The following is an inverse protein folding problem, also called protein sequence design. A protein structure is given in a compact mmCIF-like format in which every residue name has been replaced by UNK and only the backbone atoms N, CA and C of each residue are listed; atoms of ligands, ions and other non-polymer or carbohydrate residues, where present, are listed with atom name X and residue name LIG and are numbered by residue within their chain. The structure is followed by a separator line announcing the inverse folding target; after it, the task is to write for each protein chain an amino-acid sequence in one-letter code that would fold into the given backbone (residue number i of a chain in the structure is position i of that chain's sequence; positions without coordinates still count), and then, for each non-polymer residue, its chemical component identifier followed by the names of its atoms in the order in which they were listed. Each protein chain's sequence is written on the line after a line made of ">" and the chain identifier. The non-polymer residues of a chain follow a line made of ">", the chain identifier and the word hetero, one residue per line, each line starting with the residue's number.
data_IF_993650507309
#
_entry.id   IF_993650507309
#
_cell.length_a   1.000
_cell.length_b   1.000
_cell.length_c   1.000
_cell.angle_alpha   90.00
_cell.angle_beta   90.00
_cell.angle_gamma   90.00
#
_symmetry.space_group_name_H-M   'P 1'
#
loop_
_entity.id
_entity.type
_entity.pdbx_description
1 polymer ?
#
# COMPACT_ATOMS: atom_id res chain seq x y z
N UNK A 1 5.74 12.25 16.02
CA UNK A 1 4.82 10.80 15.04
C UNK A 1 3.81 11.18 14.17
N UNK A 2 4.07 11.93 13.23
CA UNK A 2 2.81 12.16 12.31
C UNK A 2 1.73 10.94 11.94
N UNK A 3 0.53 10.92 12.35
CA UNK A 3 -0.26 10.23 11.61
C UNK A 3 -0.09 10.05 10.44
N UNK A 4 -0.28 9.23 9.12
CA UNK A 4 -0.54 9.80 8.13
C UNK A 4 -1.84 8.85 7.99
N UNK A 5 -2.69 9.47 7.60
CA UNK A 5 -3.69 8.62 7.55
C UNK A 5 -4.45 8.67 5.87
N UNK A 6 -4.23 8.10 5.09
CA UNK A 6 -4.38 7.55 4.09
C UNK A 6 -6.08 7.59 3.56
N UNK A 7 -6.47 8.55 2.78
CA UNK A 7 -7.72 8.77 2.37
C UNK A 7 -8.13 6.86 1.58
N UNK A 8 -7.20 6.72 1.34
CA UNK A 8 -7.60 5.25 0.34
C UNK A 8 -6.66 4.34 0.59
N UNK A 9 -6.68 3.63 1.82
CA UNK A 9 -5.50 2.79 2.25
C UNK A 9 -5.39 1.39 0.49
N UNK A 10 -4.13 1.07 1.18
CA UNK A 10 -3.90 -0.63 -0.08
C UNK A 10 -4.76 -1.86 -0.33
N UNK A 11 -5.18 -1.81 -1.47
CA UNK A 11 -6.02 -2.92 -0.86
C UNK A 11 -6.69 -3.13 -2.74
N UNK A 12 -7.28 -4.45 -3.27
CA UNK A 12 -7.30 -4.38 -4.33
C UNK A 12 -8.56 -3.15 -5.10
N UNK A 13 -9.56 -2.43 -4.21
CA UNK A 13 -9.65 -0.57 -4.61
C UNK A 13 -8.47 -0.20 -5.15
N UNK A 14 -7.23 -0.16 -4.79
CA UNK A 14 -6.10 1.00 -5.21
C UNK A 14 -5.34 0.48 -6.49
N UNK A 15 -5.45 -1.04 -6.70
CA UNK A 15 -4.86 -1.66 -8.19
C UNK A 15 -4.77 -0.85 -9.21
N UNK A 16 -6.23 -0.49 -9.57
CA UNK A 16 -6.76 0.09 -10.75
C UNK A 16 -7.29 1.66 -10.86
N UNK A 17 -6.42 1.65 -11.91
CA UNK A 17 -6.17 3.63 -12.38
C UNK A 17 -7.37 3.95 -12.30
N UNK A 18 -8.56 3.42 -12.88
CA UNK A 18 -10.12 4.00 -12.62
C UNK A 18 -10.46 4.25 -11.28
N UNK A 19 -10.50 3.22 -10.00
CA UNK A 19 -10.68 3.19 -8.44
C UNK A 19 -9.60 4.58 -8.14
N UNK A 20 -8.46 4.96 -8.42
CA UNK A 20 -8.22 5.35 -7.69
C UNK A 20 -8.60 6.93 -8.60
N UNK A 21 -8.94 6.97 -9.90
CA UNK A 21 -9.32 8.32 -9.91
C UNK A 21 -10.71 8.33 -10.10
N UNK A 22 -11.38 7.86 -9.22
CA UNK A 22 -12.84 7.98 -8.70
C UNK A 22 -12.62 8.38 -7.71
N UNK A 23 -11.81 7.60 -6.35
CA UNK A 23 -11.52 8.36 -5.19
C UNK A 23 -10.61 9.66 -5.64
N UNK A 24 -10.54 10.03 -6.43
CA UNK A 24 -9.98 11.47 -6.05
C UNK A 24 -10.72 12.41 -6.59
N UNK A 25 -11.62 12.07 -7.69
CA UNK A 25 -13.05 13.09 -7.76
C UNK A 25 -14.06 12.96 -6.79
N UNK A 26 -14.21 11.98 -5.90
CA UNK A 26 -14.93 12.10 -4.59
C UNK A 26 -13.67 12.96 -2.99
N UNK A 27 -12.80 13.52 -3.64
CA UNK A 27 -12.03 14.00 -2.65
C UNK A 27 -10.66 13.88 -1.89
N UNK A 28 -10.59 12.54 -2.45
CA UNK A 28 -9.31 11.45 -1.69
C UNK A 28 -8.02 12.52 -2.49
N UNK A 29 -7.25 12.71 -1.43
CA UNK A 29 -5.77 12.91 -1.70
C UNK A 29 -4.51 12.48 -1.26
N UNK A 30 -4.61 11.33 -0.52
CA UNK A 30 -3.58 10.61 0.05
C UNK A 30 -4.10 8.83 -0.77
N UNK A 31 -3.14 8.31 -1.59
CA UNK A 31 -3.61 7.11 -1.92
C UNK A 31 -2.33 6.25 -1.60
N UNK A 32 -2.56 5.14 -0.75
CA UNK A 32 -1.66 4.08 -0.83
C UNK A 32 -1.99 2.92 -1.75
N UNK A 33 -1.18 2.79 -2.66
CA UNK A 33 -1.21 1.79 -3.99
C UNK A 33 -1.30 0.52 -3.33
N UNK A 34 -2.02 -0.74 -3.70
CA UNK A 34 -2.10 -2.16 -3.28
C UNK A 34 -0.35 -2.57 -3.63
N UNK A 35 0.03 -3.42 -2.04
CA UNK A 35 1.03 -3.96 -2.18
C UNK A 35 1.21 -4.41 -3.10
N UNK A 36 2.73 -4.89 -3.65
CA UNK A 36 3.22 -5.42 -4.19
C UNK A 36 4.32 -6.71 -3.92
N UNK A 37 4.72 -7.52 -4.03
CA UNK A 37 5.23 -8.70 -3.41
C UNK A 37 6.32 -9.26 -4.52
N UNK A 38 6.97 -10.30 -4.39
CA UNK A 38 7.83 -11.13 -5.11
C UNK A 38 6.68 -12.34 -6.24
N UNK A 39 5.73 -12.49 -5.01
CA UNK A 39 4.73 -13.46 -6.09
C UNK A 39 3.63 -12.82 -5.77
N UNK A 40 2.97 -12.73 -7.13
CA UNK A 40 2.22 -11.63 -7.87
C UNK A 40 0.95 -12.18 -8.82
N UNK A 41 0.32 -11.92 -8.93
CA UNK A 41 -1.18 -12.44 -10.39
C UNK A 41 -0.66 -13.88 -10.06
N UNK A 42 -0.63 -14.48 -11.42
CA UNK A 42 -1.17 -15.88 -11.28
C UNK A 42 -0.02 -16.88 -10.26
N UNK A 43 1.09 -16.08 -9.67
CA UNK A 43 1.90 -16.84 -8.85
C UNK A 43 0.90 -17.17 -7.47
N UNK A 44 -0.17 -16.58 -7.17
CA UNK A 44 -0.87 -16.48 -5.94
C UNK A 44 -1.70 -17.07 -6.41
N UNK A 45 -2.14 -18.19 -5.63
CA UNK A 45 -3.76 -19.04 -5.40
C UNK A 45 -4.52 -18.02 -4.68
N UNK A 46 -5.38 -17.24 -4.80
CA UNK A 46 -6.54 -17.05 -3.73
C UNK A 46 -7.41 -18.20 -3.44
N UNK A 47 -7.03 -18.55 -2.39
CA UNK A 47 -7.40 -19.48 -1.42
C UNK A 47 -8.39 -19.29 -0.84
N UNK A 48 -8.26 -17.91 -0.02
CA UNK A 48 -9.35 -17.60 1.20
C UNK A 48 -9.97 -16.16 0.63
N UNK A 49 -10.81 -16.32 0.70
CA UNK A 49 -11.99 -15.32 0.48
C UNK A 49 -12.15 -14.59 1.50
N UNK A 50 -11.68 -13.20 1.73
CA UNK A 50 -11.77 -12.65 3.09
C UNK A 50 -13.26 -11.98 3.70
N UNK A 51 -14.07 -12.03 2.45
CA UNK A 51 -15.16 -11.63 2.59
C UNK A 51 -16.38 -12.60 2.07
N UNK A 52 -17.45 -12.61 2.87
CA UNK A 52 -18.67 -13.71 2.20
C UNK A 52 -19.44 -12.75 1.41
N UNK A 53 -19.25 -12.86 0.24
CA UNK A 53 -20.09 -11.75 -1.03
C UNK A 53 -20.98 -12.70 -1.79
N UNK A 54 -22.31 -12.26 -1.53
CA UNK A 54 -23.12 -13.28 -2.24
C UNK A 54 -24.09 -12.35 -3.54
N UNK A 55 -23.29 -11.23 -3.94
CA UNK A 55 -23.66 -10.56 -5.17
C UNK A 55 -22.32 -9.67 -5.35
N UNK A 56 -22.63 -8.23 -5.73
CA UNK A 56 -21.52 -7.55 -6.74
C UNK A 56 -20.49 -7.12 -5.94
N UNK A 57 -19.43 -8.07 -5.16
CA UNK A 57 -18.51 -7.72 -4.29
C UNK A 57 -17.83 -8.70 -4.35
N UNK A 58 -17.00 -8.15 -5.24
CA UNK A 58 -15.41 -9.61 -5.23
C UNK A 58 -14.70 -9.56 -3.64
N UNK A 59 -14.24 -11.07 -4.07
CA UNK A 59 -13.49 -11.47 -2.75
C UNK A 59 -12.04 -11.13 -2.75
N UNK A 60 -12.13 -10.10 -1.29
CA UNK A 60 -10.93 -9.55 -1.30
C UNK A 60 -9.61 -10.29 -0.44
N UNK A 61 -8.66 -10.77 -1.40
CA UNK A 61 -7.46 -11.19 -0.65
C UNK A 61 -6.61 -10.37 -0.68
N UNK A 62 -5.69 -10.10 0.27
CA UNK A 62 -4.49 -9.68 0.43
C UNK A 62 -3.42 -9.45 -0.27
N UNK A 63 -3.94 -10.51 -1.69
CA UNK A 63 -2.85 -10.81 -2.67
C UNK A 63 -2.72 -9.85 -3.74
N UNK A 64 -2.27 -9.82 -4.73
CA UNK A 64 -2.04 -9.01 -5.68
C UNK A 64 -2.49 -9.46 -6.91
N UNK A 65 -3.65 -9.00 -7.41
CA UNK A 65 -3.91 -9.77 -8.77
C UNK A 65 -3.55 -9.67 -10.05
N UNK A 66 -3.33 -8.50 -9.71
CA UNK A 66 -2.04 -8.21 -11.50
C UNK A 66 -0.90 -8.69 -11.05
N UNK A 67 0.10 -8.95 -12.23
CA UNK A 67 1.38 -9.05 -12.12
C UNK A 67 2.70 -7.29 -11.93
N UNK A 68 3.41 -7.44 -11.02
CA UNK A 68 3.91 -5.76 -10.45
C UNK A 68 4.49 -4.99 -11.91
N UNK A 69 4.55 -5.11 -13.02
CA UNK A 69 4.27 -4.49 -14.62
C UNK A 69 3.16 -3.86 -14.29
N UNK A 70 2.03 -4.57 -14.33
CA UNK A 70 0.63 -4.52 -15.10
C UNK A 70 0.09 -3.41 -13.59
N UNK A 71 0.47 -3.70 -12.35
CA UNK A 71 0.26 -3.02 -11.42
C UNK A 71 1.04 -1.59 -11.25
N UNK A 72 2.31 -1.71 -12.07
CA UNK A 72 2.89 0.00 -12.06
C UNK A 72 2.22 0.57 -13.36
N UNK A 73 1.67 -0.29 -14.55
CA UNK A 73 1.67 0.67 -15.56
C UNK A 73 0.07 1.21 -15.12
N UNK A 74 -0.80 0.69 -14.01
CA UNK A 74 -2.05 1.23 -13.35
C UNK A 74 -1.63 2.28 -12.68
N UNK A 75 -0.66 2.61 -12.07
CA UNK A 75 -0.24 3.46 -11.21
C UNK A 75 0.49 4.62 -11.93
N UNK A 76 0.68 4.70 -12.73
CA UNK A 76 1.49 5.57 -13.39
C UNK A 76 0.25 6.12 -14.25
N UNK A 77 -0.74 5.60 -15.18
CA UNK A 77 -1.88 5.69 -15.23
C UNK A 77 -2.73 6.94 -14.68
N UNK A 78 -2.97 6.37 -13.24
CA UNK A 78 -3.69 6.95 -12.42
C UNK A 78 -2.95 8.27 -12.04
N UNK A 79 -1.85 8.37 -11.75
CA UNK A 79 -1.08 9.70 -11.44
C UNK A 79 -1.46 10.79 -12.75
N UNK A 80 -0.72 10.17 -13.96
CA UNK A 80 -1.01 11.22 -14.56
C UNK A 80 -2.38 11.26 -15.14
N UNK A 81 -3.40 10.69 -15.11
CA UNK A 81 -4.49 11.42 -15.23
C UNK A 81 -5.07 12.26 -14.19
N UNK A 82 -4.39 11.82 -12.98
CA UNK A 82 -5.05 12.61 -11.79
C UNK A 82 -4.07 14.17 -12.34
N UNK A 83 -3.32 14.32 -12.60
CA UNK A 83 -2.69 15.81 -12.77
C UNK A 83 -3.35 16.60 -13.85
N UNK A 84 -3.84 15.44 -15.14
CA UNK A 84 -4.58 16.30 -16.23
C UNK A 84 -5.89 16.49 -15.79
N UNK A 85 -6.49 15.72 -14.87
CA UNK A 85 -8.00 16.48 -14.36
C UNK A 85 -8.01 17.30 -13.08
N UNK A 86 -6.92 17.19 -12.54
CA UNK A 86 -6.66 18.57 -11.59
C UNK A 86 -6.40 19.51 -11.74
N UNK A 87 -5.84 19.64 -13.54
CA UNK A 87 -5.69 20.99 -14.14
C UNK A 87 -6.67 21.54 -14.88
N UNK A 88 -7.16 20.49 -15.52
CA UNK A 88 -8.76 20.97 -16.32
C UNK A 88 -9.80 21.38 -15.72
N UNK A 89 -10.13 20.83 -14.51
CA UNK A 89 -11.55 20.94 -13.83
C UNK A 89 -10.77 21.81 -12.57
N UNK A 90 -9.79 22.27 -12.29
CA UNK A 90 -9.55 23.24 -11.02
C UNK A 90 -10.13 22.23 -9.78
N UNK A 91 -9.60 21.33 -9.63
CA UNK A 91 -9.55 20.92 -8.21
C UNK A 91 -8.87 20.40 -7.40
N UNK A 92 -8.05 21.46 -7.69
CA UNK A 92 -7.06 22.20 -6.54
C UNK A 92 -5.67 22.22 -6.97
N UNK A 93 -4.57 22.50 -6.18
CA UNK A 93 -3.38 22.06 -6.83
C UNK A 93 -2.71 20.59 -7.62
N UNK A 94 -2.28 20.73 -8.60
CA UNK A 94 -2.06 19.43 -9.17
C UNK A 94 -0.70 18.85 -9.07
N UNK A 95 -0.46 19.60 -7.76
CA UNK A 95 0.90 18.55 -6.53
C UNK A 95 0.10 18.41 -5.24
N UNK A 96 -1.07 18.78 -5.06
CA UNK A 96 -1.83 18.54 -3.63
C UNK A 96 -2.64 17.29 -3.67
N UNK A 97 -1.47 16.70 -4.11
CA UNK A 97 -2.35 14.78 -3.39
C UNK A 97 -0.70 13.96 -3.43
N UNK A 98 -0.92 12.74 -3.02
CA UNK A 98 0.30 12.11 -2.58
C UNK A 98 -0.21 10.23 -2.98
N UNK A 99 1.12 9.40 -3.69
CA UNK A 99 0.96 8.25 -3.43
C UNK A 99 2.01 7.40 -2.71
N UNK A 100 1.60 6.50 -1.89
CA UNK A 100 2.40 5.90 -1.35
C UNK A 100 2.59 4.46 -1.84
N UNK A 101 3.64 4.34 -2.10
CA UNK A 101 3.85 2.77 -2.20
C UNK A 101 4.09 1.97 -1.21
N UNK A 102 3.10 0.36 -1.42
CA UNK A 102 3.12 -0.56 -0.26
C UNK A 102 4.12 -1.80 -0.82
N UNK A 103 5.26 -2.35 -0.07
CA UNK A 103 5.61 -3.38 -0.61
C UNK A 103 5.56 -4.43 0.85
N UNK A 104 5.69 -5.86 0.39
CA UNK A 104 5.75 -6.83 1.40
C UNK A 104 6.64 -7.77 1.64
N UNK A 105 6.72 -8.98 2.08
CA UNK A 105 7.71 -10.17 1.70
C UNK A 105 9.00 -9.51 2.25
N UNK A 106 9.88 -10.33 2.69
CA UNK A 106 11.48 -9.87 3.07
C UNK A 106 12.56 -9.63 2.00
N UNK A 107 13.15 -9.14 2.98
CA UNK A 107 14.76 -8.38 2.69
C UNK A 107 15.29 -8.72 1.21
N UNK A 108 15.51 -10.25 1.22
CA UNK A 108 15.72 -10.48 -0.44
C UNK A 108 14.73 -10.64 -1.60
N UNK A 109 13.47 -10.59 -1.32
CA UNK A 109 12.42 -10.52 -2.06
C UNK A 109 12.33 -9.17 -2.27
N UNK A 110 12.22 -7.97 -1.48
CA UNK A 110 12.20 -7.06 -2.18
C UNK A 110 13.32 -5.95 -2.47
N UNK A 111 14.57 -6.53 -2.45
CA UNK A 111 16.00 -6.34 -3.13
C UNK A 111 15.74 -7.05 -4.49
N UNK A 112 14.63 -8.34 -5.34
CA UNK A 112 14.86 -8.84 -6.10
C UNK A 112 14.70 -7.70 -7.38
N UNK A 113 15.00 -8.59 -8.62
CA UNK A 113 15.15 -7.34 -9.78
C UNK A 113 13.82 -6.65 -10.23
N UNK A 114 12.59 -7.48 -9.40
CA UNK A 114 11.15 -7.49 -9.81
C UNK A 114 10.82 -5.70 -9.23
N UNK A 115 11.02 -6.17 -7.86
CA UNK A 115 10.55 -5.18 -7.03
C UNK A 115 11.27 -4.07 -6.77
N UNK A 116 13.20 -4.10 -6.89
CA UNK A 116 13.59 -2.97 -6.67
C UNK A 116 13.92 -2.23 -8.19
N UNK A 117 13.18 -2.74 -9.43
CA UNK A 117 12.75 -2.17 -10.76
C UNK A 117 11.41 -1.40 -10.02
N UNK A 118 10.52 -1.77 -10.04
CA UNK A 118 9.36 -1.22 -9.68
C UNK A 118 9.16 -0.14 -8.42
N UNK A 119 10.11 -0.06 -7.43
CA UNK A 119 10.73 0.82 -6.38
C UNK A 119 11.01 2.63 -7.63
N UNK A 120 12.25 1.61 -8.12
CA UNK A 120 13.09 3.00 -8.72
C UNK A 120 11.97 3.84 -9.84
N UNK A 121 10.94 2.82 -10.77
CA UNK A 121 10.49 3.29 -11.93
C UNK A 121 9.22 3.93 -11.13
N UNK A 122 8.75 3.53 -9.64
CA UNK A 122 8.09 4.52 -9.10
C UNK A 122 8.66 5.78 -8.29
N UNK A 123 9.63 5.51 -8.31
CA UNK A 123 10.72 6.79 -7.72
C UNK A 123 10.70 7.84 -9.01
N UNK A 124 10.79 7.40 -10.39
CA UNK A 124 10.75 8.00 -11.41
C UNK A 124 10.67 7.36 -12.71
N UNK A 125 9.64 7.31 -13.10
CA UNK A 125 8.73 6.98 -14.68
C UNK A 125 9.07 7.17 -15.60
N UNK A 126 10.23 8.54 -15.87
CA UNK A 126 10.78 9.00 -17.20
C UNK A 126 11.53 7.86 -18.03
N UNK A 127 11.42 7.62 -18.95
CA UNK A 127 11.72 6.61 -19.88
C UNK A 127 11.17 5.39 -19.80
N UNK A 128 9.85 5.43 -19.11
CA UNK A 128 9.20 3.79 -19.10
C UNK A 128 8.51 4.18 -20.71
N UNK A 129 8.29 2.79 -21.04
CA UNK A 129 7.21 2.52 -21.87
C UNK A 129 5.73 3.36 -21.03
N UNK A 130 5.07 2.86 -20.58
CA UNK A 130 3.88 3.24 -20.37
C UNK A 130 3.70 4.85 -19.94
N UNK A 131 4.95 6.14 -19.54
CA UNK A 131 4.69 7.04 -18.95
C UNK A 131 5.41 7.67 -20.65
N UNK A 132 5.80 6.91 -21.68
CA UNK A 132 5.64 7.56 -23.13
C UNK A 132 4.25 7.27 -23.55
N UNK A 133 3.37 6.43 -23.49
CA UNK A 133 2.05 6.21 -23.73
C UNK A 133 1.10 7.28 -23.38
N UNK A 134 1.15 8.02 -21.95
CA UNK A 134 0.10 8.74 -21.21
C UNK A 134 0.46 10.08 -21.48
N UNK A 135 2.08 10.20 -22.56
CA UNK A 135 1.76 11.49 -22.40
C UNK A 135 1.73 11.50 -24.33
N UNK A 136 2.02 10.62 -25.06
CA UNK A 136 0.92 10.49 -26.87
C UNK A 136 -0.43 10.58 -26.36
N UNK A 137 -0.89 9.68 -24.97
CA UNK A 137 -2.73 9.55 -25.44
C UNK A 137 -2.97 10.71 -25.20
N UNK A 138 -2.30 11.73 -23.82
CA UNK A 138 -2.76 13.29 -23.55
C UNK A 138 -2.74 14.15 -24.72
N UNK A 139 -1.27 14.04 -25.50
CA UNK A 139 -1.24 15.14 -26.92
C UNK A 139 -2.24 14.60 -28.04
N UNK A 140 -2.39 13.39 -28.14
CA UNK A 140 -4.03 12.61 -29.35
C UNK A 140 -5.28 13.09 -29.04
N UNK A 141 -5.02 13.68 -27.05
CA UNK A 141 -6.34 14.00 -27.11
C UNK A 141 -6.65 15.56 -26.67
N UNK A 142 -5.62 16.54 -26.75
CA UNK A 142 -5.26 17.75 -26.51
C UNK A 142 -6.88 18.58 -27.18
N UNK A 143 -7.02 18.30 -27.93
CA UNK A 143 -8.21 19.26 -28.66
C UNK A 143 -9.68 19.05 -27.71
N UNK A 144 -9.51 18.17 -26.72
CA UNK A 144 -10.84 17.90 -25.43
C UNK A 144 -10.53 18.82 -24.53
N UNK A 145 -9.44 19.23 -24.25
CA UNK A 145 -8.73 19.95 -23.11
C UNK A 145 -9.08 21.61 -23.19
N UNK A 146 -9.61 22.17 -22.31
CA UNK A 146 -9.51 23.36 -22.74
C UNK A 146 -8.30 24.46 -21.81
N UNK A 147 -7.94 23.69 -20.51
CA UNK A 147 -6.97 24.20 -19.67
C UNK A 147 -5.60 23.85 -19.54
N UNK A 148 -5.87 22.12 -19.97
CA UNK A 148 -4.15 21.73 -20.55
C UNK A 148 -4.37 21.84 -21.95
N UNK A 149 -2.54 22.22 -22.04
CA UNK A 149 -1.87 22.00 -23.35
C UNK A 149 -0.56 21.27 -23.25
N UNK A 150 0.11 21.27 -24.56
CA UNK A 150 1.14 20.78 -25.07
C UNK A 150 2.13 20.88 -23.85
N UNK A 151 2.61 22.01 -22.84
CA UNK A 151 3.55 22.46 -22.54
C UNK A 151 3.22 22.03 -20.99
N UNK A 152 1.89 22.53 -20.19
CA UNK A 152 1.54 21.26 -19.10
C UNK A 152 1.60 19.87 -19.22
N UNK A 153 1.51 19.09 -19.71
CA UNK A 153 1.73 17.88 -20.70
C UNK A 153 3.33 17.15 -20.17
N UNK A 154 4.30 18.04 -20.98
CA UNK A 154 5.44 18.12 -20.78
C UNK A 154 6.36 18.39 -19.66
N UNK A 155 5.71 18.90 -18.60
CA UNK A 155 6.00 19.82 -17.24
C UNK A 155 5.12 18.67 -15.96
N UNK A 156 4.72 17.61 -16.61
CA UNK A 156 4.16 16.61 -15.42
C UNK A 156 5.10 16.00 -15.13
N UNK A 157 5.21 16.16 -13.65
CA UNK A 157 6.85 15.23 -12.80
C UNK A 157 6.54 14.26 -12.91
N UNK A 158 7.49 13.04 -13.67
CA UNK A 158 7.26 12.02 -13.60
C UNK A 158 8.11 11.41 -12.35
N UNK A 159 7.83 11.78 -11.42
CA UNK A 159 8.49 11.42 -9.97
C UNK A 159 6.71 11.04 -9.42
N UNK A 160 6.22 9.70 -9.62
CA UNK A 160 5.03 9.01 -9.06
C UNK A 160 5.05 8.91 -7.28
N UNK A 161 5.86 8.74 -6.75
CA UNK A 161 6.21 8.59 -5.43
C UNK A 161 7.69 8.62 -4.36
N UNK A 162 7.56 9.08 -3.56
CA UNK A 162 8.02 9.45 -2.31
C UNK A 162 8.34 8.69 -0.84
N UNK A 163 7.16 7.68 -0.84
CA UNK A 163 6.84 7.16 0.29
C UNK A 163 6.45 5.66 0.40
N UNK A 164 6.86 5.02 1.17
CA UNK A 164 6.45 3.54 1.08
C UNK A 164 6.18 3.28 2.39
N UNK A 165 5.22 2.18 2.54
CA UNK A 165 4.76 1.31 3.40
C UNK A 165 5.18 -0.20 2.92
N UNK A 166 5.88 -0.79 4.35
CA UNK A 166 6.67 -1.82 4.89
C UNK A 166 5.46 -2.59 5.34
N UNK A 167 4.46 -3.66 4.11
CA UNK A 167 3.38 -4.50 4.79
C UNK A 167 4.29 -5.72 4.61
N UNK A 168 4.84 -6.53 5.97
CA UNK A 168 4.89 -7.82 6.93
C UNK A 168 3.64 -8.59 6.64
N UNK A 169 4.33 -10.06 6.34
CA UNK A 169 3.18 -10.55 7.10
C UNK A 169 3.56 -11.13 8.14
N UNK A 170 2.50 -11.97 8.95
CA UNK A 170 2.33 -12.31 9.90
C UNK A 170 3.44 -13.22 10.58
N UNK A 171 3.99 -13.13 11.05
CA UNK A 171 5.08 -13.89 12.26
C UNK A 171 6.81 -13.08 11.30
N UNK A 172 6.78 -12.22 10.94
CA UNK A 172 8.01 -11.52 10.67
C UNK A 172 8.72 -11.17 11.38
N UNK A 173 10.27 -12.10 11.51
CA UNK A 173 10.71 -10.90 13.18
C UNK A 173 11.08 -9.64 13.00
N UNK A 174 11.46 -9.10 14.13
CA UNK A 174 11.31 -7.46 14.50
C UNK A 174 13.06 -7.03 13.42
N UNK A 175 13.99 -7.92 13.60
CA UNK A 175 15.01 -7.92 13.34
C UNK A 175 15.05 -7.50 11.70
N UNK A 176 14.12 -8.53 10.94
CA UNK A 176 13.70 -9.15 9.34
C UNK A 176 13.11 -7.21 9.22
N UNK A 177 12.42 -7.08 9.89
CA UNK A 177 11.49 -6.08 9.85
C UNK A 177 12.53 -4.60 9.69
N UNK A 178 13.31 -4.41 10.82
CA UNK A 178 14.41 -3.14 10.98
C UNK A 178 15.35 -3.33 9.59
N UNK A 179 15.87 -4.72 8.89
CA UNK A 179 16.47 -4.43 8.22
C UNK A 179 16.05 -3.74 7.03
N UNK A 180 14.98 -4.34 6.24
CA UNK A 180 14.27 -3.79 5.44
C UNK A 180 13.94 -2.24 5.57
N UNK A 181 13.42 -2.03 6.41
CA UNK A 181 12.91 -0.01 6.78
C UNK A 181 14.41 0.39 6.34
N UNK A 182 15.31 -0.07 7.75
CA UNK A 182 16.89 0.35 7.12
C UNK A 182 17.01 0.58 5.62
N UNK A 183 17.05 -0.53 4.79
CA UNK A 183 16.84 -0.80 3.27
C UNK A 183 16.44 0.49 2.64
N UNK A 184 15.32 0.43 2.70
CA UNK A 184 14.09 1.14 2.60
C UNK A 184 14.84 3.07 2.54
N UNK A 185 15.20 3.25 3.68
CA UNK A 185 15.44 4.14 3.61
C UNK A 185 16.87 4.89 3.61
N UNK A 186 17.51 3.93 3.88
CA UNK A 186 19.21 3.93 3.75
C UNK A 186 19.74 4.22 1.87
N UNK A 187 18.95 2.96 1.20
CA UNK A 187 19.64 2.59 -0.15
C UNK A 187 18.30 3.53 -1.28
N UNK A 188 17.15 3.31 -0.81
CA UNK A 188 16.08 3.99 -1.67
C UNK A 188 15.79 5.44 -1.56
N UNK A 189 16.18 5.69 -0.09
CA UNK A 189 15.89 7.07 0.57
C UNK A 189 14.08 7.58 0.29
N UNK A 190 13.83 6.56 0.74
CA UNK A 190 12.21 7.07 0.57
C UNK A 190 11.54 7.66 2.38
N UNK A 191 10.81 7.85 2.53
CA UNK A 191 9.87 8.14 3.56
C UNK A 191 9.31 6.45 4.28
N UNK A 192 9.51 6.24 4.78
CA UNK A 192 9.02 4.84 5.28
C UNK A 192 7.88 4.32 6.52
N UNK A 193 6.97 3.75 6.12
CA UNK A 193 5.86 3.69 7.12
C UNK A 193 6.14 1.96 7.46
N UNK A 194 5.94 1.68 8.78
CA UNK A 194 5.77 0.18 8.87
C UNK A 194 4.03 0.28 9.41
N UNK A 195 3.59 -0.87 8.75
CA UNK A 195 2.35 -1.71 8.97
C UNK A 195 2.20 -2.28 10.32
N UNK A 196 2.08 -2.13 11.19
CA UNK A 196 1.58 -2.88 12.48
C UNK A 196 0.72 -3.66 12.53
N UNK A 197 0.78 -5.17 13.02
CA UNK A 197 -0.15 -5.77 13.13
C UNK A 197 -1.06 -5.22 14.43
N UNK A 198 -2.52 -5.53 14.86
CA UNK A 198 -2.95 -5.42 16.06
C UNK A 198 -2.82 -6.56 17.10
N UNK A 199 -2.19 -7.62 17.13
CA UNK A 199 -1.46 -8.63 17.59
C UNK A 199 -0.56 -8.26 18.58
N UNK A 200 0.49 -6.81 18.11
CA UNK A 200 1.74 -6.33 18.93
C UNK A 200 0.98 -5.86 20.42
N UNK A 201 -0.28 -5.91 20.91
CA UNK A 201 -0.76 -5.24 22.17
C UNK A 201 -0.88 -6.86 22.82
N UNK A 202 -1.27 -8.02 22.38
CA UNK A 202 -1.28 -8.87 23.34
C UNK A 202 -1.95 -9.86 22.73
N UNK A 203 -2.19 -11.09 22.99
CA UNK A 203 -3.84 -11.73 22.97
C UNK A 203 -4.86 -11.40 24.38
N UNK A 204 -4.42 -11.01 25.31
CA UNK A 204 -5.00 -10.61 26.05
C UNK A 204 -6.13 -9.50 26.23
N UNK A 205 -5.01 -8.45 26.11
CA UNK A 205 -5.48 -7.17 25.59
C UNK A 205 -6.84 -7.17 24.33
N UNK A 206 -6.11 -8.00 23.31
CA UNK A 206 -7.28 -7.96 22.35
C UNK A 206 -8.68 -8.52 22.42
N UNK A 207 -8.52 -9.69 23.26
CA UNK A 207 -9.20 -10.46 23.83
C UNK A 207 -10.38 -9.69 25.01
N UNK A 208 -9.96 -9.30 25.78
CA UNK A 208 -10.69 -8.53 26.46
C UNK A 208 -11.86 -7.22 25.53
N UNK A 209 -10.45 -6.21 25.26
CA UNK A 209 -11.27 -5.61 24.34
C UNK A 209 -12.21 -5.84 23.31
N UNK A 210 -12.29 -6.79 22.50
CA UNK A 210 -13.27 -7.32 21.38
C UNK A 210 -14.46 -7.36 22.60
N UNK A 211 -14.41 -8.29 23.68
CA UNK A 211 -15.53 -8.68 24.36
C UNK A 211 -16.55 -7.44 25.44
N UNK A 212 -15.25 -6.34 25.31
CA UNK A 212 -16.13 -4.55 26.14
C UNK A 212 -17.38 -3.78 25.05
N UNK A 213 -16.17 -4.29 23.52
CA UNK A 213 -16.92 -3.89 22.25
C UNK A 213 -18.02 -4.45 21.75
N UNK A 214 -18.36 -5.77 22.56
CA UNK A 214 -19.56 -6.62 22.16
C UNK A 214 -19.51 -7.42 21.41
N UNK A 215 -17.93 -8.16 20.93
CA UNK A 215 -17.43 -8.60 19.75
C UNK A 215 -17.32 -10.21 20.64
N UNK A 216 -17.62 -10.46 21.46
CA UNK A 216 -17.41 -11.61 22.53
C UNK A 216 -17.61 -12.91 21.78
N UNK A 217 -18.24 -12.84 20.68
CA UNK A 217 -18.69 -14.05 19.37
C UNK A 217 -17.51 -14.37 18.49
N UNK A 218 -16.81 -13.84 18.47
CA UNK A 218 -15.44 -13.35 17.36
C UNK A 218 -14.31 -14.86 18.57
N UNK A 219 -13.66 -15.75 17.61
CA UNK A 219 -13.55 -16.70 18.15
C UNK A 219 -11.69 -16.64 17.58
N UNK A 220 -10.85 -16.50 17.78
CA UNK A 220 -9.58 -16.61 17.85
C UNK A 220 -8.30 -17.08 18.61
N UNK A 221 -7.26 -17.38 18.29
CA UNK A 221 -6.77 -18.03 19.46
C UNK A 221 -5.08 -17.51 19.73
N UNK A 222 -3.90 -17.55 20.60
CA UNK A 222 -2.66 -17.18 20.81
C UNK A 222 -1.65 -17.34 19.97
N UNK A 223 -2.27 -17.70 18.54
CA UNK A 223 -0.78 -18.35 18.09
C UNK A 223 -0.17 -17.35 17.26
N UNK A 224 -0.75 -16.19 16.41
CA UNK A 224 -0.15 -14.98 15.87
C UNK A 224 0.01 -14.40 16.43
N UNK A 225 -0.99 -14.05 17.62
CA UNK A 225 0.19 -13.26 18.51
C UNK A 225 1.55 -13.41 19.44
N UNK A 226 1.51 -14.99 19.65
CA UNK A 226 2.67 -15.44 20.26
C UNK A 226 4.21 -14.95 18.54
N UNK A 227 3.57 -15.28 17.64
CA UNK A 227 4.52 -14.93 16.67
C UNK A 227 4.85 -13.62 15.78
N UNK A 228 4.01 -12.69 15.47
CA UNK A 228 4.03 -11.11 15.85
C UNK A 228 5.21 -10.57 16.21
N UNK A 229 5.45 -9.27 15.87
CA UNK A 229 5.92 -8.58 16.61
C UNK A 229 5.66 -8.15 17.94
N UNK A 230 6.18 -8.72 18.66
CA UNK A 230 5.70 -8.04 20.12
C UNK A 230 5.96 -6.32 20.57
N UNK A 231 5.33 -6.21 21.55
CA UNK A 231 5.87 -4.33 21.59
C UNK A 231 7.12 -3.56 22.18
N UNK A 232 7.08 -4.85 23.20
CA UNK A 232 8.80 -4.79 23.99
C UNK A 232 9.93 -4.61 22.97
N UNK A 233 9.55 -5.37 21.69
CA UNK A 233 10.87 -5.66 21.09
C UNK A 233 10.40 -4.00 19.59
N UNK A 234 9.24 -3.96 19.13
CA UNK A 234 8.70 -2.87 18.29
C UNK A 234 9.47 -1.87 18.57
N UNK A 235 9.22 -1.29 20.22
CA UNK A 235 9.36 0.36 20.51
C UNK A 235 10.94 0.98 20.41
N UNK A 236 11.60 -0.16 20.94
CA UNK A 236 13.21 -0.08 20.40
C UNK A 236 13.21 0.40 19.67
N UNK A 237 13.21 -0.97 18.48
CA UNK A 237 12.79 -1.01 16.99
C UNK A 237 12.57 0.80 15.87
N UNK A 238 11.28 1.08 16.49
CA UNK A 238 10.80 2.18 15.69
C UNK A 238 11.71 3.35 16.50
N UNK A 239 12.25 3.11 17.40
CA UNK A 239 12.81 4.38 18.16
C UNK A 239 14.72 4.61 16.86
N UNK A 240 14.86 3.32 16.53
CA UNK A 240 16.36 3.53 16.24
C UNK A 240 16.18 3.73 14.56
N UNK A 241 15.01 2.95 14.32
CA UNK A 241 14.18 3.72 12.83
C UNK A 241 13.87 5.17 12.43
N UNK A 242 13.49 6.03 13.35
CA UNK A 242 13.26 6.87 13.41
C UNK A 242 14.74 8.04 13.53
N UNK A 243 15.65 7.78 14.08
CA UNK A 243 16.79 8.16 14.20
C UNK A 243 17.50 8.12 12.75
N UNK A 244 17.53 6.77 12.43
CA UNK A 244 18.14 6.77 10.85
C UNK A 244 17.77 7.33 10.03
N UNK A 245 15.91 7.78 9.87
CA UNK A 245 15.48 8.51 9.20
C UNK A 245 15.73 10.40 9.27
N UNK A 246 15.42 10.74 10.44
CA UNK A 246 15.91 12.03 10.80
C UNK A 246 18.03 11.87 10.42
N UNK A 247 18.54 10.85 10.49
CA UNK A 247 19.70 11.25 10.18
C UNK A 247 20.61 11.66 8.40
N UNK A 248 18.97 11.06 7.54
CA UNK A 248 18.92 11.12 6.15
C UNK A 248 17.64 12.20 5.70
N UNK A 249 17.35 13.00 6.68
CA UNK A 249 16.24 13.84 6.68
C UNK A 249 14.78 13.45 6.01
N UNK A 250 14.62 11.99 6.37
CA UNK A 250 13.48 11.10 5.65
C UNK A 250 12.45 11.49 6.98
N UNK A 251 11.13 11.01 6.35
CA UNK A 251 10.01 10.51 7.77
C UNK A 251 10.08 9.47 7.82
N UNK A 252 9.34 9.11 8.99
CA UNK A 252 9.34 7.50 9.41
C UNK A 252 8.42 7.62 10.40
N UNK A 253 7.65 6.62 9.96
CA UNK A 253 6.38 6.26 10.89
C UNK A 253 5.35 4.84 10.98
N UNK A 254 4.59 4.91 11.50
CA UNK A 254 3.97 3.71 11.84
C UNK A 254 2.67 3.72 10.91
N UNK A 255 1.59 2.99 10.30
CA UNK A 255 0.46 2.36 9.77
C UNK A 255 -0.10 1.39 10.84
N UNK A 256 -1.34 2.44 11.81
CA UNK A 256 -2.03 1.42 12.26
C UNK A 256 -3.18 1.32 11.54
N UNK A 257 -3.98 -0.12 11.29
CA UNK A 257 -3.20 -1.20 11.51
C UNK A 257 -3.45 -2.35 10.55
N UNK A 258 -3.23 -3.95 10.31
CA UNK A 258 -3.74 -4.63 9.87
C UNK A 258 -4.72 -5.67 10.64
N UNK A 259 -5.36 -6.19 9.49
CA UNK A 259 -6.55 -7.63 9.56
C UNK A 259 -5.32 -8.38 10.43
N UNK A 260 -6.23 -9.06 11.36
CA UNK A 260 -5.72 -10.67 12.31
C UNK A 260 -6.78 -11.44 11.78
N UNK A 261 -5.76 -13.03 12.14
CA UNK A 261 -6.90 -13.83 11.41
C UNK A 261 -7.98 -14.57 13.12
N UNK A 262 -9.30 -14.97 12.20
CA UNK A 262 -10.10 -15.11 13.11
C UNK A 262 -10.87 -16.53 12.62
N UNK A 263 -11.30 -17.45 13.52
CA UNK A 263 -11.89 -19.05 13.42
C UNK A 263 -12.92 -18.71 12.17
N UNK A 264 -13.02 -19.46 11.20
CA UNK A 264 -14.27 -19.83 10.69
C UNK A 264 -15.28 -20.36 11.27
N UNK A 265 -16.16 -19.86 12.10
CA UNK A 265 -17.54 -21.01 13.11
C UNK A 265 -17.86 -21.66 12.27
N UNK A 266 -19.19 -20.45 11.19
CA UNK A 266 -20.12 -21.20 10.77
C UNK A 266 -20.46 -21.81 9.41
N UNK A 267 -19.32 -22.38 8.86
CA UNK A 267 -18.94 -22.94 7.49
C UNK A 267 -19.40 -22.03 6.48
N UNK A 268 -19.85 -20.87 6.54
CA UNK A 268 -20.06 -20.02 5.28
C UNK A 268 -19.10 -19.46 4.84
N UNK A 269 -17.86 -19.80 4.58
CA UNK A 269 -16.41 -19.46 3.77
C UNK A 269 -15.92 -20.78 3.80
N UNK A 270 -15.20 -20.86 2.55
CA UNK A 270 -14.27 -21.58 2.87
C UNK A 270 -12.79 -21.80 3.81
N UNK A 271 -12.16 -22.62 4.38
CA UNK A 271 -11.52 -22.55 5.20
C UNK A 271 -11.86 -22.48 6.57
N UNK A 272 -10.51 -22.85 7.67
CA UNK A 272 -10.66 -22.35 9.14
C UNK A 272 -10.64 -21.37 9.43
N UNK A 273 -9.59 -20.58 9.12
CA UNK A 273 -9.65 -19.24 9.03
C UNK A 273 -9.66 -17.95 7.99
N UNK A 274 -10.32 -17.09 8.71
CA UNK A 274 -10.28 -15.51 7.64
C UNK A 274 -9.50 -14.40 7.94
N UNK A 275 -9.02 -13.72 7.61
CA UNK A 275 -8.97 -11.77 8.27
C UNK A 275 -9.91 -11.38 8.18
N UNK A 276 -9.73 -10.04 9.19
CA UNK A 276 -10.65 -9.39 9.60
C UNK A 276 -9.71 -7.97 9.46
#
# INVERSE_FOLDING_TARGET
>A
LDVCSSDLAAGPHTQLAQNIIAAYLTGSRFFEVKTVQILDGEDLPVSKPCIAAADECYNVEWSTELRVPQAYDEYVKAWFVLKLLSKEFELGDPNGFIFNMSVGYDLAGIQSPKIDRYINEMQNAEGTPIWAECQAAAKKYLSYFKKVDDLYIEAISPKVCHSITLSTLHGCPSDEIERIAAYLLSEKGLHSFIKCNPTMLGYEYARQTMDELGFDYMVFDDHHFKEDLQFEEAVPMLQRLQLLANSKNLSFGVKITNTFPVTIAANELPGDEMYM
#
